data_IF_567411526737
#
_entry.id   IF_567411526737
#
_cell.length_a   1.000
_cell.length_b   1.000
_cell.length_c   1.000
_cell.angle_alpha   90.00
_cell.angle_beta   90.00
_cell.angle_gamma   90.00
#
_symmetry.space_group_name_H-M   'P 1'
#
loop_
_entity.id
_entity.type
_entity.pdbx_description
1 polymer ?
#
# COMPACT_ATOMS: atom_id res chain seq x y z
N UNK A 1 8.31 10.41 14.81
CA UNK A 1 9.76 10.47 13.47
C UNK A 1 11.19 9.53 13.34
N UNK A 2 11.45 9.05 14.89
CA UNK A 2 12.02 8.32 15.05
C UNK A 2 12.23 6.71 15.24
N UNK A 3 10.66 6.75 14.59
CA UNK A 3 10.43 5.02 14.86
C UNK A 3 11.38 4.14 12.99
N UNK A 4 11.90 3.50 13.61
CA UNK A 4 12.75 2.86 12.47
C UNK A 4 12.31 1.38 12.45
N UNK A 5 12.33 0.26 11.23
CA UNK A 5 11.98 -0.78 10.58
C UNK A 5 12.91 -1.32 10.24
N UNK A 6 12.80 -2.73 10.29
CA UNK A 6 14.12 -3.64 9.20
C UNK A 6 13.31 -3.63 7.71
N UNK A 7 13.67 -3.20 6.25
CA UNK A 7 13.70 -3.21 5.36
C UNK A 7 13.60 -4.53 4.84
N UNK A 8 13.30 -5.01 3.14
CA UNK A 8 13.58 -5.87 2.82
C UNK A 8 12.87 -7.06 2.57
N UNK A 9 11.79 -7.86 3.53
CA UNK A 9 11.01 -8.51 3.36
C UNK A 9 9.86 -8.62 4.91
N UNK A 10 8.88 -8.68 4.68
CA UNK A 10 7.72 -8.85 5.22
C UNK A 10 6.58 -9.97 4.62
N UNK A 11 6.59 -10.90 5.80
CA UNK A 11 5.74 -12.14 5.76
C UNK A 11 4.27 -11.46 6.11
N UNK A 12 3.17 -11.89 5.49
CA UNK A 12 1.70 -11.26 5.15
C UNK A 12 1.04 -12.57 4.65
N UNK A 13 0.55 -13.84 5.86
CA UNK A 13 -0.34 -14.85 5.50
C UNK A 13 0.95 -15.92 4.73
N UNK A 14 0.01 -16.08 4.01
CA UNK A 14 1.35 -17.12 2.89
C UNK A 14 2.03 -15.98 1.31
N UNK A 15 1.54 -14.67 1.42
CA UNK A 15 2.80 -14.03 0.85
C UNK A 15 4.03 -13.48 1.62
N UNK A 16 4.87 -13.48 0.73
CA UNK A 16 6.11 -12.84 0.57
C UNK A 16 6.02 -11.45 0.37
N UNK A 17 6.39 -10.33 0.54
CA UNK A 17 6.38 -9.18 0.38
C UNK A 17 7.81 -8.93 0.20
N UNK A 18 8.63 -7.91 -0.68
CA UNK A 18 9.74 -7.34 -0.58
C UNK A 18 9.68 -6.62 -1.51
N UNK A 19 11.15 -5.69 -0.62
CA UNK A 19 11.23 -4.38 -0.97
C UNK A 19 11.90 -4.62 -2.68
N UNK A 20 12.15 -3.40 -3.48
CA UNK A 20 12.67 -3.60 -4.57
C UNK A 20 14.38 -3.93 -4.89
N UNK A 21 14.75 -3.39 -3.36
CA UNK A 21 16.32 -3.77 -3.27
C UNK A 21 16.69 -4.95 -2.47
N UNK A 22 15.57 -5.55 -2.25
CA UNK A 22 16.06 -6.95 -1.25
C UNK A 22 16.35 -6.92 -0.08
N UNK A 23 16.31 -5.06 0.80
CA UNK A 23 16.80 -4.79 1.95
C UNK A 23 18.31 -4.09 1.77
N UNK A 24 18.87 -3.87 1.21
CA UNK A 24 20.41 -3.25 0.85
C UNK A 24 20.28 -1.75 2.20
N UNK A 25 18.81 -1.58 2.01
CA UNK A 25 18.97 0.00 2.88
C UNK A 25 19.30 -0.58 3.98
N UNK A 26 18.81 -1.79 4.60
CA UNK A 26 18.74 -2.42 5.91
C UNK A 26 17.44 -1.53 6.79
N UNK A 27 18.10 -0.64 8.05
CA UNK A 27 17.07 -0.24 9.18
C UNK A 27 16.85 0.85 8.26
N UNK A 28 15.36 1.56 8.38
CA UNK A 28 15.05 2.43 7.68
C UNK A 28 13.78 3.36 8.93
N UNK A 29 13.71 4.99 8.89
CA UNK A 29 12.85 5.06 9.69
C UNK A 29 11.58 5.70 7.83
N UNK A 30 10.34 5.52 8.57
CA UNK A 30 9.03 5.54 8.11
C UNK A 30 8.90 6.48 7.21
N UNK A 31 9.74 8.14 7.02
CA UNK A 31 10.58 8.75 6.16
C UNK A 31 10.99 8.53 5.20
N UNK A 32 12.00 7.31 5.51
CA UNK A 32 12.86 7.08 4.26
C UNK A 32 11.92 5.87 3.71
N UNK A 33 11.33 5.02 3.94
CA UNK A 33 10.56 4.10 3.59
C UNK A 33 9.59 4.42 2.68
N UNK A 34 9.07 5.97 2.50
CA UNK A 34 8.38 6.72 1.67
C UNK A 34 9.10 7.03 0.77
N UNK A 35 10.01 7.83 0.97
CA UNK A 35 11.35 8.49 0.14
C UNK A 35 12.15 7.29 -0.75
N UNK A 36 12.36 6.01 -0.27
CA UNK A 36 13.03 4.81 -0.83
C UNK A 36 11.89 3.76 -1.59
N UNK A 37 10.60 4.43 -1.38
CA UNK A 37 9.30 3.42 -2.11
C UNK A 37 9.52 1.95 -1.36
N UNK A 38 10.04 1.88 0.00
CA UNK A 38 9.66 0.22 0.71
C UNK A 38 8.57 -0.20 0.88
N UNK A 39 7.87 -0.84 0.35
CA UNK A 39 7.17 -1.36 0.02
C UNK A 39 6.93 -2.76 1.21
N UNK A 40 7.81 -2.71 2.22
CA UNK A 40 7.67 -3.51 3.48
C UNK A 40 7.47 -2.40 4.85
N UNK A 41 7.75 -0.99 4.22
CA UNK A 41 7.45 0.18 5.48
C UNK A 41 6.05 0.31 4.68
N UNK A 42 5.33 0.56 3.56
CA UNK A 42 4.03 0.55 3.03
C UNK A 42 3.26 -0.13 3.89
N UNK A 43 3.59 -1.80 4.23
CA UNK A 43 2.50 -2.72 4.09
C UNK A 43 2.71 -2.44 5.96
N UNK A 44 3.84 -2.38 6.32
CA UNK A 44 3.75 -1.37 7.93
C UNK A 44 2.75 -0.48 8.31
N UNK A 45 2.26 0.50 7.47
CA UNK A 45 1.41 1.47 7.86
C UNK A 45 0.10 1.04 7.84
N UNK A 46 0.31 0.08 6.39
CA UNK A 46 -1.41 -0.14 5.94
C UNK A 46 -1.89 -0.53 6.86
N UNK A 47 -1.08 -2.15 8.06
CA UNK A 47 -1.25 -2.75 8.71
C UNK A 47 -1.80 -2.03 10.50
N UNK A 48 -1.20 -1.19 10.19
CA UNK A 48 -1.65 -0.16 11.51
C UNK A 48 -2.96 0.94 11.41
N UNK A 49 -3.56 1.36 10.14
CA UNK A 49 -4.51 1.88 9.79
C UNK A 49 -5.92 0.50 9.95
N UNK A 50 -5.38 -0.27 9.73
CA UNK A 50 -6.23 -1.80 9.66
C UNK A 50 -7.60 -1.66 8.70
N UNK A 51 -8.14 -1.63 9.27
CA UNK A 51 -9.72 -1.25 8.34
C UNK A 51 -9.96 -0.14 8.24
N UNK A 52 -9.11 1.06 8.93
CA UNK A 52 -9.49 2.50 8.41
C UNK A 52 -8.01 2.90 6.89
N UNK A 53 -7.76 1.98 6.39
CA UNK A 53 -7.02 1.95 4.99
C UNK A 53 -8.26 1.92 3.93
N UNK A 54 -9.29 1.08 4.30
CA UNK A 54 -9.97 1.06 2.94
C UNK A 54 -11.13 2.01 3.27
N UNK A 55 -11.21 2.77 4.00
CA UNK A 55 -12.03 4.15 3.96
C UNK A 55 -11.47 4.78 3.55
N UNK A 56 -9.93 5.16 3.93
CA UNK A 56 -8.83 6.27 3.30
C UNK A 56 -8.65 5.85 1.74
N UNK A 57 -8.70 4.66 1.09
CA UNK A 57 -8.78 4.65 -0.31
C UNK A 57 -10.01 5.35 -0.66
N UNK A 58 -11.68 5.31 -0.07
CA UNK A 58 -12.92 5.44 -0.89
C UNK A 58 -12.49 7.06 -0.56
N UNK A 59 -12.32 7.69 0.39
CA UNK A 59 -11.98 8.88 0.83
C UNK A 59 -11.24 10.11 -0.06
N UNK A 60 -10.06 9.15 -0.92
CA UNK A 60 -9.45 9.69 -1.93
C UNK A 60 -10.07 9.31 -3.08
N UNK A 61 -11.02 8.83 -3.22
CA UNK A 61 -11.81 8.56 -4.81
C UNK A 61 -11.25 7.45 -5.31
N UNK A 62 -10.85 6.55 -4.64
CA UNK A 62 -10.59 4.86 -5.48
C UNK A 62 -11.81 4.37 -5.69
N UNK A 63 -12.16 3.74 -6.49
CA UNK A 63 -12.98 3.17 -7.03
C UNK A 63 -14.62 3.69 -7.26
N UNK A 64 -13.87 5.42 -7.74
CA UNK A 64 -15.79 6.19 -8.41
C UNK A 64 -14.90 6.71 -9.14
N UNK A 65 -15.84 7.02 -9.96
CA UNK A 65 -15.77 8.16 -11.18
C UNK A 65 -15.44 9.59 -10.55
N UNK A 66 -14.28 10.33 -10.83
CA UNK A 66 -14.39 11.71 -11.04
C UNK A 66 -15.14 12.81 -11.11
N UNK A 67 -16.18 12.34 -12.17
CA UNK A 67 -17.17 12.63 -12.47
C UNK A 67 -16.89 13.86 -13.99
N UNK A 68 -15.61 13.40 -14.29
CA UNK A 68 -15.01 14.61 -15.32
C UNK A 68 -15.76 14.65 -16.76
N UNK A 69 -16.95 14.04 -17.20
CA UNK A 69 -17.84 14.41 -17.56
C UNK A 69 -17.13 13.32 -19.50
N UNK A 70 -15.72 12.90 -19.40
CA UNK A 70 -15.34 12.28 -20.52
C UNK A 70 -16.22 10.95 -20.66
N UNK A 71 -16.44 10.73 -22.16
CA UNK A 71 -17.10 9.17 -22.03
C UNK A 71 -15.85 8.25 -21.77
N UNK A 72 -16.26 7.15 -21.70
CA UNK A 72 -15.76 5.81 -21.19
C UNK A 72 -14.82 6.16 -20.15
N UNK A 73 -15.32 7.07 -18.94
CA UNK A 73 -14.49 7.08 -17.73
C UNK A 73 -14.42 5.47 -17.25
N UNK A 74 -13.33 5.25 -16.27
CA UNK A 74 -13.43 3.70 -15.50
C UNK A 74 -12.93 4.41 -14.05
N UNK A 75 -14.24 3.38 -13.28
CA UNK A 75 -13.91 3.94 -11.86
C UNK A 75 -12.64 3.27 -11.16
N UNK A 76 -12.45 2.34 -12.02
CA UNK A 76 -10.87 1.48 -11.10
C UNK A 76 -11.36 0.68 -10.44
N UNK A 77 -10.66 -0.20 -9.25
CA UNK A 77 -11.10 -0.93 -8.65
C UNK A 77 -10.21 -0.72 -7.02
N UNK A 78 -11.26 -1.34 -5.91
CA UNK A 78 -10.80 -1.04 -4.42
C UNK A 78 -10.37 -2.69 -4.31
N UNK A 79 -9.17 -2.56 -3.71
CA UNK A 79 -8.86 -4.20 -2.89
C UNK A 79 -9.76 -4.82 -3.00
N UNK A 80 -9.76 -6.20 -2.78
CA UNK A 80 -10.55 -7.17 -1.96
C UNK A 80 -10.47 -7.22 -0.30
N UNK A 81 -11.23 -8.03 0.29
CA UNK A 81 -11.39 -7.51 1.59
C UNK A 81 -10.55 -8.87 2.04
N UNK A 82 -9.41 -9.30 1.50
CA UNK A 82 -8.54 -10.21 1.61
C UNK A 82 -7.32 -9.58 2.45
N UNK A 83 -6.69 -10.02 3.55
CA UNK A 83 -5.53 -9.05 4.19
C UNK A 83 -4.05 -9.15 3.23
N UNK A 84 -3.96 -10.23 2.21
CA UNK A 84 -2.67 -9.98 1.50
C UNK A 84 -3.26 -8.67 0.93
N UNK A 85 -4.65 -9.14 -0.29
CA UNK A 85 -4.83 -7.58 -1.15
C UNK A 85 -4.31 -6.51 -0.23
N UNK A 86 -5.82 -6.33 0.93
CA UNK A 86 -5.41 -5.17 1.47
C UNK A 86 -3.72 -4.86 1.72
N UNK A 87 -2.56 -5.64 1.98
CA UNK A 87 -1.56 -5.12 1.95
C UNK A 87 -0.60 -4.63 1.08
N UNK A 88 -1.34 -5.35 -0.24
CA UNK A 88 -0.53 -5.06 -1.57
C UNK A 88 -1.24 -3.81 -1.88
N UNK A 89 -2.27 -3.29 -1.40
CA UNK A 89 -2.56 -2.40 -1.68
C UNK A 89 -2.11 -1.23 -1.66
N UNK A 90 -1.34 -1.22 -0.36
CA UNK A 90 -0.59 -0.31 0.26
C UNK A 90 0.56 0.22 -0.72
N UNK A 91 0.79 -0.80 -1.55
CA UNK A 91 2.04 -0.17 -2.66
C UNK A 91 1.96 -0.41 -4.14
N UNK A 92 0.33 -0.44 -4.14
CA UNK A 92 -0.18 -0.26 -5.77
C UNK A 92 -0.63 -1.47 -6.36
N UNK A 93 -0.64 -2.09 -5.56
CA UNK A 93 -1.09 -3.71 -6.29
C UNK A 93 -2.94 -3.96 -5.45
N UNK A 94 -2.82 -4.82 -6.66
CA UNK A 94 -4.25 -5.36 -6.04
C UNK A 94 -5.52 -4.43 -6.05
N UNK A 95 -5.04 -3.46 -6.49
CA UNK A 95 -6.29 -1.94 -6.87
C UNK A 95 -6.26 -1.62 -8.05
N UNK A 96 -6.86 -0.32 -8.60
CA UNK A 96 -6.96 -0.43 -10.27
C UNK A 96 -7.87 1.25 -9.89
N UNK A 97 -6.98 2.08 -11.02
CA UNK A 97 -7.41 3.19 -11.35
C UNK A 97 -7.73 3.69 -12.54
#
# INVERSE_FOLDING_TARGET
ENETFQSGKIQVEDATINDHDFGEKGVLTMRQALSWSSNVGMVILEQRLGGRWYNYLQKLGFGQSTHSGLDDEVNGALPTLNIVDRAMSAYGQAVGV
#
